data_IF_060183089183
#
_entry.id   IF_060183089183
#
_cell.length_a   1.000
_cell.length_b   1.000
_cell.length_c   1.000
_cell.angle_alpha   90.00
_cell.angle_beta   90.00
_cell.angle_gamma   90.00
#
_symmetry.space_group_name_H-M   'P 1'
#
loop_
_entity.id
_entity.type
_entity.pdbx_description
1 polymer ?
#
# COMPACT_ATOMS: atom_id res chain seq x y z
N UNK A 1 4.17 -8.82 -27.17
CA UNK A 1 4.27 -7.85 -26.66
C UNK A 1 4.18 -7.79 -25.11
N UNK A 2 5.33 -7.02 -24.66
CA UNK A 2 5.98 -6.75 -23.26
C UNK A 2 4.75 -6.01 -22.60
N UNK A 3 3.80 -6.96 -21.54
CA UNK A 3 2.57 -6.55 -20.74
C UNK A 3 3.44 -6.17 -19.52
N UNK A 4 3.48 -4.58 -19.47
CA UNK A 4 3.72 -3.97 -18.01
C UNK A 4 4.89 -4.00 -17.37
N UNK A 5 5.26 -2.72 -16.86
CA UNK A 5 6.02 -2.39 -15.72
C UNK A 5 7.49 -2.88 -15.77
N UNK A 6 8.36 -4.24 -15.25
CA UNK A 6 9.12 -4.65 -15.11
C UNK A 6 9.98 -5.01 -16.37
N UNK A 7 9.00 -5.91 -17.33
CA UNK A 7 9.28 -5.94 -18.74
C UNK A 7 9.73 -4.53 -19.53
N UNK A 8 8.63 -3.50 -19.27
CA UNK A 8 9.03 -2.08 -20.02
C UNK A 8 10.49 -1.55 -20.15
N UNK A 9 11.23 -1.71 -18.43
CA UNK A 9 11.78 -0.93 -17.94
C UNK A 9 13.70 -1.82 -18.12
N UNK A 10 13.21 -3.03 -17.81
CA UNK A 10 14.50 -4.01 -17.77
C UNK A 10 14.25 -5.07 -19.49
N UNK A 11 13.35 -4.79 -20.45
CA UNK A 11 13.65 -6.28 -21.86
C UNK A 11 13.25 -4.77 -23.01
N UNK A 12 12.38 -3.76 -22.95
CA UNK A 12 12.05 -3.03 -23.31
C UNK A 12 12.89 -1.75 -23.83
N UNK A 13 13.26 -1.03 -22.59
CA UNK A 13 14.29 -0.41 -22.85
C UNK A 13 15.51 -0.20 -23.20
N UNK A 14 15.98 -1.34 -22.71
CA UNK A 14 17.19 -2.07 -23.09
C UNK A 14 17.87 -1.98 -24.44
N UNK A 15 16.55 -2.54 -24.87
CA UNK A 15 16.80 -3.18 -26.27
C UNK A 15 16.14 -1.17 -27.35
N UNK A 16 15.82 -1.12 -27.31
CA UNK A 16 15.67 0.76 -27.67
C UNK A 16 17.55 1.47 -26.98
N UNK A 17 18.04 1.02 -26.04
CA UNK A 17 18.89 1.96 -25.66
C UNK A 17 20.24 1.45 -26.82
N UNK A 18 20.00 -0.36 -26.76
CA UNK A 18 21.33 -0.62 -27.51
C UNK A 18 20.93 -0.49 -28.77
N UNK A 19 20.07 0.02 -29.36
CA UNK A 19 20.16 0.58 -30.65
C UNK A 19 20.60 1.97 -30.83
N UNK A 20 21.21 2.53 -30.30
CA UNK A 20 21.42 4.22 -30.29
C UNK A 20 23.06 4.43 -29.90
N UNK A 21 24.09 3.09 -30.84
CA UNK A 21 25.38 3.28 -30.46
C UNK A 21 26.11 4.13 -28.99
N UNK A 22 26.88 4.61 -29.26
CA UNK A 22 27.97 5.04 -28.10
C UNK A 22 27.03 6.37 -27.63
N UNK A 23 25.81 6.57 -28.03
CA UNK A 23 24.81 7.52 -26.56
C UNK A 23 24.04 6.48 -25.60
N UNK A 24 24.06 5.24 -26.31
CA UNK A 24 23.44 4.56 -25.59
C UNK A 24 23.54 4.08 -24.11
N UNK A 25 25.42 4.01 -24.10
CA UNK A 25 25.46 3.44 -22.96
C UNK A 25 25.12 4.55 -21.54
N UNK A 26 25.41 6.07 -21.87
CA UNK A 26 25.51 7.19 -21.16
C UNK A 26 23.37 6.93 -20.53
N UNK A 27 22.85 7.07 -21.58
CA UNK A 27 21.25 7.68 -21.39
C UNK A 27 20.79 6.01 -20.43
N UNK A 28 21.64 4.86 -20.59
CA UNK A 28 21.35 3.63 -20.03
C UNK A 28 21.76 3.67 -18.49
N UNK A 29 22.69 4.33 -18.15
CA UNK A 29 22.97 4.43 -16.87
C UNK A 29 22.61 5.37 -16.14
N UNK A 30 22.06 6.50 -16.59
CA UNK A 30 21.46 7.68 -15.95
C UNK A 30 19.93 6.96 -15.58
N UNK A 31 19.62 6.34 -16.48
CA UNK A 31 17.92 5.66 -16.28
C UNK A 31 17.90 4.80 -14.92
N UNK A 32 19.06 3.67 -15.35
CA UNK A 32 19.47 2.86 -13.97
C UNK A 32 19.53 3.41 -13.11
N UNK A 33 20.50 4.42 -13.07
CA UNK A 33 20.82 4.86 -11.80
C UNK A 33 19.52 6.05 -11.62
N UNK A 34 18.72 6.24 -11.93
CA UNK A 34 17.52 7.11 -11.38
C UNK A 34 16.80 6.36 -11.22
N UNK A 35 16.50 4.98 -11.66
CA UNK A 35 15.47 3.88 -11.05
C UNK A 35 15.73 3.61 -10.11
N UNK A 36 17.07 3.07 -9.62
CA UNK A 36 17.25 2.92 -8.63
C UNK A 36 17.63 3.73 -7.84
N UNK A 37 17.97 5.32 -7.52
CA UNK A 37 17.02 5.41 -6.52
C UNK A 37 15.55 6.12 -6.24
N UNK A 38 14.80 5.64 -7.48
CA UNK A 38 13.64 6.20 -7.54
C UNK A 38 12.84 4.46 -6.55
N UNK A 39 13.41 3.32 -6.64
CA UNK A 39 12.56 2.69 -6.03
C UNK A 39 13.94 2.43 -4.84
N UNK A 40 14.77 3.04 -4.28
CA UNK A 40 15.12 3.14 -2.70
C UNK A 40 14.09 4.40 -2.19
N UNK A 41 13.73 5.40 -2.84
CA UNK A 41 13.25 6.64 -1.90
C UNK A 41 11.60 5.91 -1.57
N UNK A 42 10.92 4.80 -2.46
CA UNK A 42 9.89 4.42 -2.89
C UNK A 42 9.55 3.23 -1.62
N UNK A 43 10.25 2.31 -1.65
CA UNK A 43 10.86 1.49 -0.71
C UNK A 43 11.23 1.44 0.83
N UNK A 44 11.65 2.94 1.02
CA UNK A 44 11.96 3.91 2.02
C UNK A 44 10.39 4.30 2.97
N UNK A 45 9.86 5.21 1.88
CA UNK A 45 8.34 5.24 2.45
C UNK A 45 7.20 4.07 2.78
N UNK A 46 7.88 3.26 1.68
CA UNK A 46 6.36 2.00 1.76
C UNK A 46 6.77 1.42 3.60
N UNK A 47 7.94 1.18 4.18
CA UNK A 47 8.04 0.13 4.76
C UNK A 47 7.98 1.10 6.38
N UNK A 48 7.89 2.56 6.13
CA UNK A 48 8.09 3.68 7.27
C UNK A 48 6.54 3.50 7.68
N UNK A 49 5.24 3.11 6.96
CA UNK A 49 4.16 2.89 7.33
C UNK A 49 3.81 1.87 8.55
N UNK A 50 4.27 0.74 8.24
CA UNK A 50 4.31 -0.61 9.44
C UNK A 50 4.86 0.10 10.79
N UNK A 51 6.12 0.64 10.33
CA UNK A 51 6.92 0.54 11.44
C UNK A 51 6.17 1.94 11.88
N UNK A 52 5.69 2.92 12.07
CA UNK A 52 5.10 3.76 12.76
C UNK A 52 4.00 3.60 13.17
N UNK A 53 3.05 2.36 12.72
CA UNK A 53 2.11 1.72 13.16
C UNK A 53 2.15 1.25 14.44
N UNK A 54 3.49 0.51 14.21
CA UNK A 54 3.76 -0.43 15.23
C UNK A 54 4.39 0.29 16.24
N UNK A 55 5.27 1.34 16.22
CA UNK A 55 5.27 2.49 17.39
C UNK A 55 4.67 2.90 18.00
N UNK A 56 3.32 3.28 17.09
CA UNK A 56 1.88 4.10 17.61
C UNK A 56 1.27 3.06 18.36
N UNK A 57 1.42 1.87 18.31
CA UNK A 57 0.38 0.39 19.12
C UNK A 57 1.17 -0.11 20.30
N UNK A 58 2.29 -0.13 19.95
CA UNK A 58 3.19 -0.85 21.18
C UNK A 58 4.17 -0.18 22.13
N UNK A 59 4.32 0.92 21.58
CA UNK A 59 5.51 2.26 22.37
C UNK A 59 6.99 1.95 22.02
N UNK A 60 6.72 1.14 21.29
CA UNK A 60 8.07 0.99 21.20
C UNK A 60 8.86 1.77 20.63
N UNK A 61 10.50 2.11 20.69
CA UNK A 61 11.52 2.68 20.38
C UNK A 61 11.68 2.61 18.82
N UNK A 62 12.01 4.00 18.18
CA UNK A 62 11.98 3.87 16.70
C UNK A 62 13.11 3.21 16.20
N UNK A 63 14.37 2.38 17.01
CA UNK A 63 15.53 1.62 16.89
C UNK A 63 14.65 0.61 16.78
N UNK A 64 14.03 -0.02 17.54
CA UNK A 64 13.37 -1.47 18.26
C UNK A 64 12.36 -1.58 16.79
N UNK A 65 11.47 -0.91 16.33
CA UNK A 65 10.40 -0.81 15.24
C UNK A 65 11.32 -1.56 14.08
N UNK A 66 12.23 -0.06 13.15
CA UNK A 66 12.94 -0.47 12.63
C UNK A 66 13.50 -1.79 11.98
N UNK A 67 13.92 -2.08 13.20
CA UNK A 67 15.14 -3.74 13.16
C UNK A 67 14.39 -4.68 13.36
N UNK A 68 12.81 -4.74 13.87
CA UNK A 68 11.94 -5.87 14.30
C UNK A 68 11.22 -5.79 12.29
N UNK A 69 10.72 -4.75 12.47
CA UNK A 69 9.56 -4.68 11.18
C UNK A 69 10.66 -5.07 9.61
N UNK A 70 12.02 -4.29 9.64
CA UNK A 70 12.71 -4.32 9.03
C UNK A 70 13.27 -5.77 8.50
N UNK A 71 13.76 -6.26 9.76
CA UNK A 71 14.33 -7.70 9.90
C UNK A 71 13.18 -8.41 9.50
N UNK A 72 12.13 -8.85 9.64
CA UNK A 72 10.99 -10.06 9.48
C UNK A 72 10.88 -9.64 8.24
N UNK A 73 10.76 -8.45 7.10
CA UNK A 73 10.41 -8.21 6.03
C UNK A 73 11.40 -8.55 4.84
N UNK A 74 12.67 -8.71 5.66
CA UNK A 74 13.93 -8.60 4.46
C UNK A 74 14.13 -10.41 4.54
N UNK A 75 13.84 -11.00 6.19
CA UNK A 75 13.72 -12.49 6.13
C UNK A 75 12.60 -13.04 5.12
N UNK A 76 11.15 -12.50 5.03
CA UNK A 76 10.44 -13.23 4.14
C UNK A 76 10.89 -12.67 2.61
N UNK A 77 11.41 -11.68 2.33
CA UNK A 77 11.93 -11.32 0.95
C UNK A 77 12.84 -12.53 0.76
N UNK A 78 14.18 -12.66 1.61
CA UNK A 78 14.86 -13.67 1.16
C UNK A 78 13.81 -15.12 1.16
N UNK A 79 13.16 -15.39 1.56
CA UNK A 79 12.18 -16.69 1.38
C UNK A 79 11.87 -16.87 0.35
N UNK A 80 11.11 -15.38 -0.27
CA UNK A 80 10.42 -15.95 -1.65
C UNK A 80 10.80 -15.30 -2.53
N UNK A 81 11.76 -14.66 -2.64
CA UNK A 81 12.86 -13.85 -3.63
C UNK A 81 14.08 -15.17 -3.99
N UNK A 82 14.10 -16.41 -3.39
CA UNK A 82 15.58 -16.98 -3.74
C UNK A 82 14.90 -18.49 -4.97
N UNK A 83 13.51 -18.03 -4.98
CA UNK A 83 13.11 -19.07 -6.00
C UNK A 83 12.88 -18.82 -7.84
N UNK A 84 12.73 -19.34 -8.57
CA UNK A 84 12.58 -18.68 -10.15
C UNK A 84 11.44 -18.90 -10.32
N UNK A 85 10.31 -18.63 -9.28
CA UNK A 85 9.08 -18.18 -9.60
C UNK A 85 8.63 -16.94 -8.48
N UNK A 86 9.83 -16.42 -8.25
CA UNK A 86 9.64 -15.37 -7.58
C UNK A 86 9.18 -14.15 -7.97
N UNK A 87 8.96 -13.87 -9.21
CA UNK A 87 8.46 -12.77 -9.91
C UNK A 87 6.88 -12.78 -10.23
N UNK A 88 6.75 -13.45 -10.32
CA UNK A 88 5.02 -14.56 -10.57
C UNK A 88 4.42 -14.46 -8.95
N UNK A 89 4.85 -14.74 -7.85
CA UNK A 89 4.54 -14.96 -6.76
C UNK A 89 4.27 -13.59 -5.97
N UNK A 90 5.45 -12.65 -6.75
CA UNK A 90 5.47 -11.15 -6.06
C UNK A 90 3.47 -10.46 -6.70
N UNK A 91 4.12 -10.36 -7.65
CA UNK A 91 2.96 -9.99 -8.97
C UNK A 91 1.12 -10.76 -8.20
N UNK A 92 1.31 -11.42 -7.83
CA UNK A 92 0.45 -12.42 -7.76
C UNK A 92 -0.41 -11.23 -6.23
N UNK A 93 0.85 -11.47 -5.25
CA UNK A 93 0.50 -10.67 -3.99
C UNK A 93 0.45 -9.32 -4.02
N UNK A 94 0.81 -8.90 -4.92
CA UNK A 94 1.09 -6.74 -4.96
C UNK A 94 -0.55 -6.99 -5.37
N UNK A 95 -0.45 -7.44 -6.37
CA UNK A 95 -1.93 -7.29 -6.94
C UNK A 95 -3.26 -7.76 -6.16
N UNK A 96 -3.30 -8.86 -5.26
CA UNK A 96 -4.27 -8.74 -4.52
C UNK A 96 -4.23 -7.70 -3.42
N UNK A 97 -3.28 -7.87 -2.65
CA UNK A 97 -2.81 -6.69 -1.50
C UNK A 97 -3.19 -5.08 -2.15
N UNK A 98 -2.74 -5.06 -2.78
CA UNK A 98 -3.27 -3.51 -3.87
C UNK A 98 -5.05 -3.24 -3.98
N UNK A 99 -5.27 -4.22 -4.74
CA UNK A 99 -6.62 -3.85 -5.47
C UNK A 99 -7.86 -4.38 -4.60
N UNK A 100 -7.59 -5.24 -3.66
CA UNK A 100 -8.26 -5.61 -2.82
C UNK A 100 -7.93 -5.10 -1.17
N UNK A 101 -6.65 -5.31 -0.48
CA UNK A 101 -6.58 -5.17 0.42
C UNK A 101 -6.14 -3.98 1.02
N UNK A 102 -5.77 -3.12 0.21
CA UNK A 102 -5.48 -1.31 0.40
C UNK A 102 -6.90 -0.40 0.03
N UNK A 103 -7.47 -1.12 -1.29
CA UNK A 103 -8.73 -0.14 -1.40
C UNK A 103 -9.39 -0.19 -0.46
N UNK A 104 -9.88 -1.83 0.30
CA UNK A 104 -10.53 -2.17 1.31
C UNK A 104 -10.43 -1.46 2.63
N UNK A 105 -9.27 -1.43 2.50
CA UNK A 105 -9.18 -0.97 3.70
C UNK A 105 -9.42 0.88 3.60
N UNK A 106 -8.81 1.52 2.91
CA UNK A 106 -9.29 3.07 2.17
C UNK A 106 -10.98 3.05 2.52
N UNK A 107 -11.77 2.36 2.16
CA UNK A 107 -13.08 2.58 1.99
C UNK A 107 -13.35 2.68 3.25
N UNK A 108 -12.39 1.53 4.06
CA UNK A 108 -13.15 1.29 5.63
C UNK A 108 -12.83 2.64 6.49
N UNK A 109 -11.94 2.58 5.99
CA UNK A 109 -11.01 4.33 6.95
C UNK A 109 -12.00 5.48 6.55
N UNK A 110 -12.15 5.88 5.29
CA UNK A 110 -13.08 6.76 4.48
C UNK A 110 -14.47 6.93 5.73
N UNK A 111 -15.18 5.62 5.56
CA UNK A 111 -16.45 5.56 6.07
C UNK A 111 -16.54 5.84 7.66
N UNK A 112 -15.77 5.13 8.00
CA UNK A 112 -15.08 5.36 9.41
C UNK A 112 -15.02 6.85 10.29
N UNK A 113 -13.93 7.82 9.10
CA UNK A 113 -13.97 8.96 9.36
C UNK A 113 -15.09 10.14 9.28
N UNK A 114 -15.45 9.69 8.14
CA UNK A 114 -16.63 10.67 7.53
C UNK A 114 -18.38 10.09 7.76
N UNK A 115 -18.70 9.08 8.41
CA UNK A 115 -19.94 8.21 8.46
C UNK A 115 -20.37 8.31 10.04
N UNK A 116 -19.34 7.69 10.67
CA UNK A 116 -19.20 6.94 11.74
C UNK A 116 -18.95 8.35 12.92
N UNK A 117 -17.91 9.00 12.77
CA UNK A 117 -17.12 10.21 13.27
C UNK A 117 -17.46 11.75 12.51
N UNK A 118 -18.33 11.71 12.22
CA UNK A 118 -18.98 13.36 11.73
C UNK A 118 -18.29 14.56 12.29
N UNK A 119 -18.13 14.05 13.18
CA UNK A 119 -17.61 15.58 14.40
C UNK A 119 -15.67 15.31 13.70
N UNK A 120 -14.90 14.14 13.49
CA UNK A 120 -13.81 14.37 12.77
C UNK A 120 -13.29 14.48 11.82
N UNK A 121 -14.40 15.18 10.85
CA UNK A 121 -14.05 15.26 9.64
C UNK A 121 -14.34 16.99 9.62
N UNK A 122 -15.15 17.71 10.28
CA UNK A 122 -15.27 18.92 11.04
C UNK A 122 -14.20 19.37 11.53
N UNK A 123 -13.15 18.78 12.91
CA UNK A 123 -11.76 18.90 13.11
C UNK A 123 -10.72 18.84 11.88
N UNK A 124 -10.90 17.58 11.61
CA UNK A 124 -9.78 17.86 10.12
C UNK A 124 -9.85 18.89 9.36
N UNK A 125 -10.91 19.22 8.35
CA UNK A 125 -11.41 20.84 8.13
C UNK A 125 -11.07 21.89 8.47
N UNK A 126 -11.19 21.79 9.59
CA UNK A 126 -10.44 22.91 10.43
C UNK A 126 -8.91 22.64 10.57
N UNK A 127 -8.51 21.91 10.91
CA UNK A 127 -6.99 21.88 11.31
C UNK A 127 -6.45 22.12 9.46
N UNK A 128 -6.80 21.53 8.33
CA UNK A 128 -6.18 21.68 7.21
C UNK A 128 -6.54 23.62 6.94
N UNK A 129 -7.42 24.01 7.31
CA UNK A 129 -7.98 25.39 6.84
C UNK A 129 -7.22 26.02 7.61
N UNK A 130 -6.47 25.54 8.71
CA UNK A 130 -5.38 26.63 9.89
C UNK A 130 -4.09 26.64 9.50
N UNK A 131 -3.66 25.63 8.36
CA UNK A 131 -1.93 25.65 8.31
C UNK A 131 -2.21 26.03 6.49
N UNK A 132 -3.67 25.67 5.91
CA UNK A 132 -3.00 26.08 4.23
C UNK A 132 -3.62 27.30 3.76
N UNK A 133 -2.71 27.42 3.00
CA UNK A 133 -3.09 28.84 1.89
C UNK A 133 -4.47 28.78 1.13
N UNK A 134 -5.03 27.94 0.90
CA UNK A 134 -6.05 27.24 0.56
C UNK A 134 -7.04 27.10 1.44
N UNK A 135 -8.42 27.27 1.28
CA UNK A 135 -8.89 27.04 2.23
C UNK A 135 -10.14 25.86 1.44
N UNK A 136 -10.74 24.78 2.19
CA UNK A 136 -11.32 23.35 1.57
C UNK A 136 -12.77 24.13 2.29
N UNK A 137 -12.97 23.94 1.17
CA UNK A 137 -15.10 24.11 1.65
C UNK A 137 -15.91 22.68 1.77
N UNK A 138 -16.91 22.92 1.73
CA UNK A 138 -18.30 21.68 1.65
C UNK A 138 -18.28 21.23 0.34
N UNK A 139 -17.95 21.69 -0.74
CA UNK A 139 -17.39 20.60 -1.91
C UNK A 139 -16.01 19.83 -1.74
N UNK A 140 -15.36 19.61 -1.12
CA UNK A 140 -13.99 19.33 -0.83
C UNK A 140 -14.29 17.71 0.13
N UNK A 141 -15.70 18.07 1.23
CA UNK A 141 -15.92 17.15 2.09
C UNK A 141 -16.72 16.07 1.67
N UNK A 142 -17.62 16.85 0.55
CA UNK A 142 -18.93 16.14 -0.29
C UNK A 142 -17.87 15.14 -0.87
N UNK A 143 -16.52 15.38 -1.65
CA UNK A 143 -15.95 14.58 -2.92
C UNK A 143 -15.09 13.36 -1.61
N UNK A 144 -14.80 13.38 -1.03
CA UNK A 144 -14.45 13.11 0.62
C UNK A 144 -15.42 11.70 0.80
N UNK A 145 -16.62 12.50 1.07
CA UNK A 145 -17.61 11.31 2.23
C UNK A 145 -18.84 10.69 0.86
N UNK A 146 -18.52 11.25 -0.39
CA UNK A 146 -19.24 10.29 -1.27
C UNK A 146 -18.79 9.95 -3.01
N UNK A 147 -17.93 10.85 -3.48
CA UNK A 147 -17.31 10.44 -4.54
C UNK A 147 -16.51 9.12 -3.95
N UNK A 148 -15.47 9.85 -3.22
CA UNK A 148 -13.78 8.94 -2.57
C UNK A 148 -14.72 7.15 -2.72
N UNK A 149 -15.60 7.12 -1.88
CA UNK A 149 -15.83 6.21 -1.27
C UNK A 149 -16.76 5.05 -2.51
N UNK A 150 -17.23 5.74 -3.27
CA UNK A 150 -18.78 5.22 -4.06
C UNK A 150 -17.13 4.99 -4.96
N UNK A 151 -16.51 5.49 -5.80
CA UNK A 151 -15.29 5.12 -7.08
C UNK A 151 -14.61 3.64 -6.94
N UNK A 152 -14.10 3.69 -5.01
CA UNK A 152 -13.17 2.94 -4.55
C UNK A 152 -14.21 1.35 -4.26
N UNK A 153 -15.35 1.91 -3.94
CA UNK A 153 -16.71 0.66 -3.87
C UNK A 153 -16.51 -0.21 -5.16
N UNK A 154 -16.77 0.74 -6.28
CA UNK A 154 -16.85 0.24 -7.58
C UNK A 154 -15.66 -0.39 -8.12
N UNK A 155 -14.58 0.46 -7.93
CA UNK A 155 -13.41 -0.29 -7.94
C UNK A 155 -12.74 -1.64 -7.30
N UNK A 156 -13.25 -1.86 -6.09
CA UNK A 156 -13.20 -2.87 -5.74
C UNK A 156 -14.06 -4.11 -6.13
N UNK A 157 -15.18 -3.56 -6.60
CA UNK A 157 -16.70 -4.38 -7.25
C UNK A 157 -15.84 -5.31 -8.44
N UNK A 158 -15.38 -4.71 -9.16
CA UNK A 158 -14.70 -5.14 -10.66
C UNK A 158 -13.92 -5.14 -10.09
N UNK A 159 -12.78 -5.47 -9.24
CA UNK A 159 -11.61 -5.97 -9.26
C UNK A 159 -11.78 -7.40 -8.90
N UNK A 160 -12.70 -7.72 -7.45
CA UNK A 160 -13.34 -9.07 -7.43
C UNK A 160 -13.79 -9.98 -8.25
N UNK A 161 -14.81 -9.06 -8.87
CA UNK A 161 -15.17 -9.97 -9.93
C UNK A 161 -14.27 -10.09 -11.06
N UNK A 162 -13.79 -9.84 -11.62
CA UNK A 162 -12.37 -9.52 -12.30
C UNK A 162 -11.52 -10.92 -11.82
N UNK A 163 -11.13 -10.84 -10.76
CA UNK A 163 -10.63 -11.96 -10.29
C UNK A 163 -11.04 -13.36 -9.93
N UNK A 164 -12.07 -12.84 -10.00
CA UNK A 164 -13.63 -14.64 -9.39
C UNK A 164 -13.66 -15.36 -10.80
N UNK A 165 -14.34 -14.99 -12.08
CA UNK A 165 -14.45 -14.67 -13.29
C UNK A 165 -13.16 -15.18 -14.35
N UNK A 166 -12.46 -14.54 -14.21
CA UNK A 166 -11.54 -14.76 -15.30
C UNK A 166 -10.21 -14.96 -14.61
N UNK A 167 -9.73 -14.92 -13.56
CA UNK A 167 -8.53 -15.35 -12.55
C UNK A 167 -7.37 -14.12 -12.98
N UNK A 168 -5.96 -14.40 -12.03
CA UNK A 168 -5.39 -13.25 -12.23
C UNK A 168 -4.02 -13.71 -13.60
N UNK A 169 -3.74 -13.09 -14.60
CA UNK A 169 -2.87 -12.89 -15.74
C UNK A 169 -2.66 -14.85 -15.96
N UNK A 170 -3.83 -15.28 -16.06
CA UNK A 170 -3.74 -17.00 -16.48
C UNK A 170 -2.65 -17.74 -15.79
N UNK A 171 -2.34 -17.34 -14.76
CA UNK A 171 -2.02 -18.24 -13.79
C UNK A 171 -2.27 -19.23 -13.17
N UNK A 172 -1.34 -19.96 -12.34
CA UNK A 172 -2.15 -21.54 -12.13
C UNK A 172 -3.12 -21.20 -10.70
N UNK A 173 -4.36 -22.03 -10.81
CA UNK A 173 -5.36 -21.63 -9.92
C UNK A 173 -4.39 -21.71 -8.00
N UNK A 174 -4.41 -23.04 -7.54
CA UNK A 174 -3.25 -23.11 -6.68
C UNK A 174 -2.39 -22.05 -6.54
N UNK A 175 -1.83 -21.11 -7.31
CA UNK A 175 -0.73 -20.05 -6.72
C UNK A 175 -1.68 -18.84 -6.41
N UNK A 176 -2.68 -18.86 -7.23
CA UNK A 176 -3.62 -17.78 -6.96
C UNK A 176 -4.11 -18.03 -5.58
N UNK A 177 -4.65 -19.13 -5.32
CA UNK A 177 -5.51 -19.14 -4.16
C UNK A 177 -4.65 -19.60 -2.63
N UNK A 178 -2.99 -19.79 -3.20
CA UNK A 178 -2.38 -20.00 -1.87
C UNK A 178 -1.40 -18.26 -1.47
N UNK A 179 -1.31 -17.64 -2.98
CA UNK A 179 -0.99 -16.87 -2.95
C UNK A 179 -1.52 -15.44 -2.53
N UNK A 180 -2.18 -15.30 -3.50
CA UNK A 180 -3.46 -14.06 -3.35
C UNK A 180 -4.53 -13.83 -2.45
N UNK A 181 -5.34 -15.23 -2.72
CA UNK A 181 -6.15 -15.55 -1.16
C UNK A 181 -5.51 -15.38 0.31
N UNK A 182 -4.96 -15.97 0.13
CA UNK A 182 -4.47 -16.08 1.08
C UNK A 182 -2.99 -14.88 1.67
N UNK A 183 -2.76 -13.62 1.25
CA UNK A 183 -2.57 -12.86 1.34
C UNK A 183 -3.78 -12.09 2.39
N UNK A 184 -4.68 -11.88 1.60
CA UNK A 184 -6.08 -11.17 1.63
C UNK A 184 -6.42 -11.86 3.23
N UNK A 185 -6.37 -13.03 3.44
CA UNK A 185 -6.77 -13.60 4.74
C UNK A 185 -5.87 -12.99 5.69
N UNK A 186 -4.58 -13.06 5.68
CA UNK A 186 -3.16 -12.61 6.60
C UNK A 186 -3.91 -11.44 6.62
N UNK A 187 -4.19 -10.26 5.79
CA UNK A 187 -4.45 -9.19 6.09
C UNK A 187 -5.84 -9.42 7.46
N UNK A 188 -7.06 -10.04 6.93
CA UNK A 188 -8.34 -9.87 7.50
C UNK A 188 -7.83 -10.58 9.24
N UNK A 189 -6.98 -11.70 9.34
CA UNK A 189 -6.63 -12.25 10.41
C UNK A 189 -5.66 -11.07 11.56
N UNK A 190 -4.27 -10.54 10.52
CA UNK A 190 -4.05 -9.75 10.91
C UNK A 190 -4.58 -8.53 11.80
N UNK A 191 -5.20 -8.04 11.14
CA UNK A 191 -6.67 -6.67 11.48
C UNK A 191 -7.53 -7.39 12.64
N UNK A 192 -7.79 -8.73 12.90
CA UNK A 192 -8.75 -8.87 14.00
C UNK A 192 -7.56 -9.18 15.17
N UNK A 193 -6.64 -10.03 15.09
CA UNK A 193 -5.43 -9.59 15.82
C UNK A 193 -5.16 -8.53 16.53
N UNK A 194 -4.35 -8.05 15.73
CA UNK A 194 -4.42 -6.66 15.83
C UNK A 194 -5.78 -5.44 16.97
N UNK A 195 -7.18 -5.37 16.46
CA UNK A 195 -7.75 -4.85 17.37
C UNK A 195 -7.85 -5.77 19.08
N UNK A 196 -7.17 -6.91 19.17
CA UNK A 196 -7.47 -7.80 20.55
C UNK A 196 -6.49 -7.03 21.25
N UNK A 197 -5.12 -6.96 20.10
CA UNK A 197 -3.92 -6.74 21.41
C UNK A 197 -4.02 -5.28 21.96
N UNK A 198 -3.88 -4.82 23.04
CA UNK A 198 -3.94 -3.96 24.07
C UNK A 198 -3.03 -2.98 23.91
N UNK A 199 -3.47 -1.77 22.93
CA UNK A 199 -2.77 -0.61 22.54
C UNK A 199 -2.02 0.37 24.05
N UNK A 200 -0.25 0.55 23.65
CA UNK A 200 0.07 1.75 24.41
C UNK A 200 -0.82 2.60 25.20
N UNK A 201 -0.70 2.82 26.34
CA UNK A 201 -1.48 4.04 27.14
C UNK A 201 -1.43 5.34 26.75
N UNK A 202 -0.89 5.75 25.79
CA UNK A 202 -0.65 6.85 24.84
C UNK A 202 -2.54 6.97 23.97
N UNK A 203 -2.70 5.84 24.00
CA UNK A 203 -3.78 5.94 23.10
C UNK A 203 -5.31 5.62 24.01
N UNK A 204 -5.14 5.26 25.03
CA UNK A 204 -6.02 5.63 26.22
C UNK A 204 -6.07 7.23 27.04
N UNK A 205 -5.10 8.04 27.04
CA UNK A 205 -5.17 9.64 27.29
C UNK A 205 -5.63 10.91 25.82
N UNK A 206 -5.83 9.83 24.63
CA UNK A 206 -6.69 10.85 23.86
C UNK A 206 -7.96 10.34 23.48
N UNK A 207 -8.47 9.37 23.82
CA UNK A 207 -9.98 8.90 24.72
C UNK A 207 -10.45 9.92 25.36
N UNK A 208 -9.90 10.28 26.01
CA UNK A 208 -10.22 10.91 27.59
C UNK A 208 -11.15 12.24 27.17
N UNK A 209 -9.90 13.16 25.78
CA UNK A 209 -9.85 14.07 25.33
C UNK A 209 -11.37 14.28 24.13
N UNK A 210 -12.03 13.29 23.89
CA UNK A 210 -13.12 13.23 23.11
C UNK A 210 -14.19 13.08 23.45
N UNK A 211 -14.46 12.77 24.95
CA UNK A 211 -15.64 12.63 25.70
C UNK A 211 -15.71 14.25 27.25
N UNK A 212 -14.94 14.89 26.87
CA UNK A 212 -15.26 16.45 27.62
C UNK A 212 -15.75 17.25 26.07
#
# INVERSE_FOLDING_TARGET
>A
MVSGGIGLAFVAFPKIVSSMDEAGTIIGVLFFASLFVAGLTSMASIIQVPISAVEDKFGWSHKKAVTVVGGISALISLALFSTKTAITFVDVIDHFANNIGVVFGAVLSIIWVTWLNRGLLDKLIRHINGISSIKIGKGWAFMLTVIMPISLIIALLLSIKSLLTEGYDGYDFVTQAVFGWGVVAVFALGALLLTKTKGHSSHDAQKGDYHE
#
